data_IF_757826129548
#
_entry.id   IF_757826129548
#
_cell.length_a   1.000
_cell.length_b   1.000
_cell.length_c   1.000
_cell.angle_alpha   90.00
_cell.angle_beta   90.00
_cell.angle_gamma   90.00
#
_symmetry.space_group_name_H-M   'P 1'
#
loop_
_entity.id
_entity.type
_entity.pdbx_description
1 polymer ?
#
# COMPACT_ATOMS: atom_id res chain seq x y z
N UNK A 1 -38.77 26.04 37.66
CA UNK A 1 -37.65 25.00 36.18
C UNK A 1 -37.59 24.09 36.30
N UNK A 2 -38.18 23.14 35.66
CA UNK A 2 -37.65 21.63 35.78
C UNK A 2 -36.80 21.43 34.86
N UNK A 3 -36.10 21.18 34.82
CA UNK A 3 -34.55 20.69 34.10
C UNK A 3 -34.93 20.15 32.99
N UNK A 4 -33.97 20.00 31.62
CA UNK A 4 -34.69 19.83 30.32
C UNK A 4 -34.46 18.18 30.55
N UNK A 5 -35.25 17.30 30.01
CA UNK A 5 -35.79 15.99 29.59
C UNK A 5 -34.54 15.73 28.27
N UNK A 6 -33.85 14.53 28.68
CA UNK A 6 -32.63 14.08 27.73
C UNK A 6 -33.17 13.81 26.39
N UNK A 7 -32.51 13.70 25.32
CA UNK A 7 -33.10 13.03 24.11
C UNK A 7 -33.77 11.52 24.00
N UNK A 8 -33.08 11.00 24.97
CA UNK A 8 -33.04 9.60 25.15
C UNK A 8 -34.47 9.16 25.87
N UNK A 9 -34.85 10.21 26.53
CA UNK A 9 -35.95 10.03 27.51
C UNK A 9 -37.65 9.72 26.40
N UNK A 10 -37.06 10.89 25.69
CA UNK A 10 -38.30 11.36 24.00
C UNK A 10 -38.32 10.12 22.92
N UNK A 11 -37.11 9.81 23.00
CA UNK A 11 -37.02 8.55 22.10
C UNK A 11 -37.37 7.49 22.38
N UNK A 12 -37.50 7.10 23.50
CA UNK A 12 -37.85 5.73 24.65
C UNK A 12 -39.54 5.97 24.73
N UNK A 13 -39.91 7.06 25.05
CA UNK A 13 -41.54 7.60 25.04
C UNK A 13 -42.23 7.29 23.54
N UNK A 14 -41.35 7.89 22.44
CA UNK A 14 -41.83 7.58 21.06
C UNK A 14 -41.34 6.28 20.41
N UNK A 15 -40.26 5.48 21.00
CA UNK A 15 -40.88 4.08 20.49
C UNK A 15 -42.04 3.17 21.54
N UNK A 16 -42.03 3.42 22.78
CA UNK A 16 -43.45 3.01 23.25
C UNK A 16 -44.74 2.80 22.82
N UNK A 17 -44.82 4.41 22.02
CA UNK A 17 -45.93 4.72 21.43
C UNK A 17 -46.25 4.07 20.17
N UNK A 18 -45.37 3.28 19.65
CA UNK A 18 -45.55 3.08 18.24
C UNK A 18 -45.82 1.43 18.15
N UNK A 19 -46.30 0.70 19.33
CA UNK A 19 -46.21 -0.35 19.32
C UNK A 19 -47.86 -0.76 20.05
N UNK A 20 -48.89 -1.35 19.21
CA UNK A 20 -49.91 -0.67 19.94
C UNK A 20 -51.01 -1.90 20.73
N UNK A 21 -49.80 -3.02 20.61
CA UNK A 21 -50.08 -4.60 21.33
C UNK A 21 -48.75 -4.96 22.11
N UNK A 22 -48.88 -4.70 23.37
CA UNK A 22 -48.07 -4.82 24.64
C UNK A 22 -48.46 -6.29 24.76
N UNK A 23 -48.63 -7.07 24.13
CA UNK A 23 -49.04 -8.51 24.21
C UNK A 23 -47.73 -9.30 25.83
N UNK A 24 -48.31 -10.10 26.76
CA UNK A 24 -47.75 -10.77 27.93
C UNK A 24 -46.71 -11.48 27.25
N UNK A 25 -45.94 -11.20 26.22
CA UNK A 25 -44.94 -11.92 25.89
C UNK A 25 -43.74 -12.83 26.96
N UNK A 26 -43.83 -11.51 28.24
CA UNK A 26 -42.57 -12.03 28.99
C UNK A 26 -43.30 -13.24 29.95
N UNK A 27 -44.48 -13.18 30.20
CA UNK A 27 -45.52 -14.40 30.88
C UNK A 27 -45.46 -15.83 29.86
N UNK A 28 -45.22 -15.45 28.77
CA UNK A 28 -45.89 -17.15 27.82
C UNK A 28 -44.20 -17.16 27.96
N UNK A 29 -43.50 -16.58 27.43
CA UNK A 29 -42.57 -17.03 27.46
C UNK A 29 -41.88 -17.60 28.84
N UNK A 30 -41.82 -17.70 30.52
CA UNK A 30 -41.54 -18.05 31.47
C UNK A 30 -42.53 -19.09 31.37
N UNK A 31 -43.71 -19.19 31.48
CA UNK A 31 -44.36 -20.70 31.34
C UNK A 31 -44.26 -21.55 30.66
N UNK A 32 -43.39 -21.06 29.27
CA UNK A 32 -43.12 -22.04 27.86
C UNK A 32 -41.54 -22.73 28.62
N UNK A 33 -41.04 -21.86 29.12
CA UNK A 33 -39.78 -22.13 30.11
C UNK A 33 -39.84 -23.16 30.82
N UNK A 34 -40.84 -22.65 31.52
CA UNK A 34 -41.46 -24.13 33.11
C UNK A 34 -41.59 -25.21 32.83
N UNK A 35 -42.61 -25.22 31.12
CA UNK A 35 -43.09 -26.01 31.05
C UNK A 35 -42.74 -27.85 31.28
N UNK A 36 -43.33 -28.96 31.61
CA UNK A 36 -41.88 -30.00 31.17
C UNK A 36 -42.48 -30.83 30.06
N UNK A 37 -42.83 -30.16 29.19
CA UNK A 37 -43.20 -31.05 28.16
C UNK A 37 -42.51 -31.33 26.85
N UNK A 38 -42.89 -32.53 26.19
CA UNK A 38 -42.11 -32.85 25.47
C UNK A 38 -41.79 -31.98 23.81
N UNK A 39 -42.69 -31.07 23.84
CA UNK A 39 -42.30 -30.04 22.65
C UNK A 39 -41.29 -28.80 23.62
N UNK A 40 -41.89 -28.54 24.53
CA UNK A 40 -40.90 -27.74 25.28
C UNK A 40 -39.08 -27.68 24.97
N UNK A 41 -38.81 -29.42 25.61
CA UNK A 41 -37.68 -29.85 25.72
C UNK A 41 -37.02 -29.86 24.02
N UNK A 42 -37.73 -29.76 22.93
CA UNK A 42 -37.17 -30.21 21.74
C UNK A 42 -36.97 -28.78 21.17
N UNK A 43 -37.90 -27.40 21.49
CA UNK A 43 -37.43 -26.69 20.97
C UNK A 43 -36.38 -26.11 21.52
N UNK A 44 -36.51 -25.71 23.37
CA UNK A 44 -35.44 -25.13 24.13
C UNK A 44 -33.65 -26.15 23.41
N UNK A 45 -33.73 -27.21 22.86
CA UNK A 45 -32.09 -28.17 22.49
C UNK A 45 -31.73 -27.13 21.14
N UNK A 46 -33.20 -26.84 20.50
CA UNK A 46 -33.35 -26.30 18.76
C UNK A 46 -32.82 -24.43 19.23
N UNK A 47 -33.41 -24.08 20.14
CA UNK A 47 -32.72 -22.87 20.51
C UNK A 47 -31.23 -22.62 20.95
N UNK A 48 -31.25 -24.06 21.53
CA UNK A 48 -29.49 -23.87 22.10
C UNK A 48 -28.67 -24.14 20.87
N UNK A 49 -28.85 -25.12 19.70
CA UNK A 49 -28.26 -24.96 18.44
C UNK A 49 -27.98 -23.44 17.71
N UNK A 50 -29.21 -22.99 17.40
CA UNK A 50 -29.05 -21.75 17.35
C UNK A 50 -28.21 -20.35 17.88
N UNK A 51 -28.18 -20.46 19.23
CA UNK A 51 -28.01 -19.40 20.02
C UNK A 51 -26.47 -19.86 19.83
N UNK A 52 -25.70 -21.27 20.00
CA UNK A 52 -24.48 -21.83 20.16
C UNK A 52 -24.11 -21.52 18.49
N UNK A 53 -24.50 -21.72 17.55
CA UNK A 53 -24.25 -21.31 15.88
C UNK A 53 -24.22 -19.88 15.82
N UNK A 54 -24.75 -19.27 16.05
CA UNK A 54 -24.69 -17.84 15.94
C UNK A 54 -23.53 -16.77 16.84
N UNK A 55 -23.16 -17.56 18.04
CA UNK A 55 -22.05 -17.66 19.14
C UNK A 55 -20.66 -17.93 18.31
N UNK A 56 -20.30 -19.06 17.92
CA UNK A 56 -19.56 -19.71 16.72
C UNK A 56 -19.05 -19.06 15.63
N UNK A 57 -20.18 -18.50 15.10
CA UNK A 57 -20.57 -17.12 14.17
C UNK A 57 -19.93 -16.14 14.53
N UNK A 58 -20.17 -15.25 15.46
CA UNK A 58 -19.43 -14.10 15.68
C UNK A 58 -18.19 -14.69 16.27
N UNK A 59 -17.88 -15.62 17.14
CA UNK A 59 -16.65 -15.78 17.36
C UNK A 59 -15.54 -16.19 16.61
N UNK A 60 -15.94 -16.95 15.40
CA UNK A 60 -15.37 -17.16 14.32
C UNK A 60 -15.05 -15.81 13.63
N UNK A 61 -15.84 -14.65 13.49
CA UNK A 61 -15.45 -13.42 13.14
C UNK A 61 -14.70 -12.60 13.71
N UNK A 62 -14.70 -12.81 14.98
CA UNK A 62 -13.68 -11.70 16.20
C UNK A 62 -12.44 -12.59 16.05
N UNK A 63 -11.95 -13.94 15.96
CA UNK A 63 -10.35 -14.77 15.55
C UNK A 63 -10.18 -13.95 14.16
N UNK A 64 -11.43 -13.91 13.05
CA UNK A 64 -10.64 -13.62 11.51
C UNK A 64 -10.05 -11.90 11.89
N UNK A 65 -10.77 -11.21 12.65
CA UNK A 65 -10.44 -9.65 12.28
C UNK A 65 -9.07 -9.78 13.34
N UNK A 66 -8.99 -10.81 14.19
CA UNK A 66 -7.62 -10.23 14.86
C UNK A 66 -6.31 -10.63 14.48
N UNK A 67 -6.78 -12.06 13.94
CA UNK A 67 -5.66 -13.30 13.13
C UNK A 67 -4.95 -12.78 11.77
N UNK A 68 -6.31 -11.65 10.79
CA UNK A 68 -5.94 -11.31 9.71
C UNK A 68 -5.13 -10.38 9.49
N UNK A 69 -4.41 -10.60 8.43
CA UNK A 69 -3.15 -9.76 8.29
C UNK A 69 -3.45 -8.43 7.54
N UNK A 70 -3.04 -7.13 8.26
CA UNK A 70 -3.04 -5.71 7.92
C UNK A 70 -3.71 -5.54 6.53
N UNK A 71 -4.93 -4.68 6.48
CA UNK A 71 -5.40 -4.35 4.96
C UNK A 71 -4.09 -3.37 4.10
N UNK A 72 -3.36 -2.45 5.25
CA UNK A 72 -2.57 -1.46 5.00
C UNK A 72 -1.06 -1.54 5.62
N UNK A 73 -0.44 -2.53 5.30
CA UNK A 73 0.85 -2.54 5.70
C UNK A 73 2.32 -1.44 5.16
N UNK A 74 2.77 -0.91 6.29
CA UNK A 74 4.15 -0.47 6.42
C UNK A 74 5.32 -1.77 5.71
N UNK A 75 5.59 -1.37 4.67
CA UNK A 75 6.22 -2.17 3.88
C UNK A 75 8.11 -1.71 5.16
N UNK A 76 7.71 -0.61 4.45
CA UNK A 76 9.07 0.15 5.14
C UNK A 76 8.74 1.42 6.30
N UNK A 77 8.97 1.39 7.17
CA UNK A 77 8.20 2.22 8.55
C UNK A 77 9.61 3.08 8.67
N UNK A 78 9.54 4.30 8.01
CA UNK A 78 10.80 5.44 8.53
C UNK A 78 11.38 5.62 7.23
N UNK A 79 12.82 5.98 7.60
CA UNK A 79 13.97 6.59 6.22
C UNK A 79 15.35 5.00 6.10
N UNK A 80 15.14 4.68 4.94
CA UNK A 80 16.05 3.62 4.26
C UNK A 80 16.82 3.79 3.23
N UNK A 81 18.03 3.97 3.19
CA UNK A 81 19.34 4.19 1.89
C UNK A 81 18.85 3.45 0.96
N UNK A 82 18.62 4.16 -0.30
CA UNK A 82 17.90 4.08 -1.36
C UNK A 82 18.96 2.74 -2.59
N UNK A 83 20.22 3.17 -2.01
CA UNK A 83 21.50 2.29 -2.11
C UNK A 83 21.29 0.67 -2.31
N UNK A 84 21.01 0.48 -1.18
CA UNK A 84 20.94 -0.95 -0.42
C UNK A 84 19.79 -1.73 -0.77
N UNK A 85 19.83 -2.88 -1.38
CA UNK A 85 18.78 -3.81 -1.35
C UNK A 85 17.92 -4.26 -0.28
N UNK A 86 16.53 -4.56 -0.58
CA UNK A 86 15.48 -5.41 0.33
C UNK A 86 14.27 -5.98 0.11
N UNK A 87 14.40 -7.31 0.02
CA UNK A 87 13.17 -8.60 -0.36
C UNK A 87 12.50 -8.45 1.00
N UNK A 88 11.00 -8.06 0.41
CA UNK A 88 10.10 -8.20 1.62
C UNK A 88 9.35 -9.19 1.25
N UNK A 89 9.24 -10.74 1.87
CA UNK A 89 8.42 -11.92 1.78
C UNK A 89 7.49 -11.95 1.86
N UNK A 90 6.47 -12.54 1.02
CA UNK A 90 4.92 -12.38 0.88
C UNK A 90 4.44 -13.84 1.79
N UNK A 91 5.13 -15.00 1.86
CA UNK A 91 4.99 -15.81 2.68
C UNK A 91 3.77 -15.90 3.87
N UNK A 92 2.76 -16.01 4.53
CA UNK A 92 1.96 -16.07 5.22
C UNK A 92 2.48 -16.85 6.51
N UNK A 93 3.92 -17.85 6.27
CA UNK A 93 4.37 -18.73 7.41
C UNK A 93 5.71 -17.78 7.97
N UNK A 94 6.33 -16.76 7.48
CA UNK A 94 7.43 -16.08 7.92
C UNK A 94 7.22 -15.17 8.96
N UNK A 95 8.21 -15.13 10.44
CA UNK A 95 7.92 -13.63 10.95
C UNK A 95 8.32 -12.62 10.39
N UNK A 96 9.19 -12.65 9.20
CA UNK A 96 9.69 -11.00 8.66
C UNK A 96 8.84 -11.03 7.12
N UNK A 97 7.65 -11.91 7.67
CA UNK A 97 6.92 -11.62 6.26
C UNK A 97 5.89 -10.50 6.12
N UNK A 98 5.49 -9.65 4.84
CA UNK A 98 4.51 -8.56 5.06
C UNK A 98 3.30 -8.76 4.15
N UNK A 99 2.39 -9.65 4.08
CA UNK A 99 1.78 -10.02 3.26
C UNK A 99 1.25 -8.60 2.89
N UNK A 100 0.92 -8.47 0.93
CA UNK A 100 0.08 -7.33 0.64
C UNK A 100 -1.21 -8.20 0.37
N UNK A 101 -2.02 -8.32 0.55
CA UNK A 101 -3.23 -8.55 0.11
C UNK A 101 -4.07 -8.08 -0.68
N UNK A 102 -5.05 -8.52 -1.16
CA UNK A 102 -5.82 -8.27 -2.57
C UNK A 102 -7.05 -7.62 -2.28
N UNK A 103 -7.44 -6.65 -2.92
CA UNK A 103 -9.03 -5.66 -2.79
C UNK A 103 -9.53 -6.96 -2.19
N UNK A 104 -10.84 -6.75 -1.69
CA UNK A 104 -11.94 -7.90 -1.16
C UNK A 104 -13.19 -6.97 -1.68
N UNK A 105 -13.87 -7.63 -2.51
CA UNK A 105 -15.68 -7.04 -2.67
C UNK A 105 -15.57 -5.71 -3.04
N UNK A 106 -14.61 -5.42 -4.00
CA UNK A 106 -15.13 -4.21 -4.93
C UNK A 106 -15.60 -4.53 -6.35
N UNK A 107 -17.01 -3.48 -6.07
CA UNK A 107 -18.21 -3.97 -6.76
C UNK A 107 -17.69 -3.68 -8.63
N UNK A 108 -16.45 -3.23 -8.95
CA UNK A 108 -16.09 -2.55 -9.90
C UNK A 108 -14.67 -3.04 -10.65
N UNK A 109 -14.24 -3.62 -9.88
CA UNK A 109 -12.65 -3.94 -10.05
C UNK A 109 -11.82 -4.53 -8.85
N UNK A 110 -10.25 -4.62 -9.15
CA UNK A 110 -9.44 -4.15 -8.33
C UNK A 110 -8.97 -3.19 -7.99
N UNK A 111 -8.59 -3.21 -6.89
CA UNK A 111 -8.60 -1.44 -6.45
C UNK A 111 -6.65 -1.92 -4.87
N UNK A 112 -5.80 -1.02 -5.28
CA UNK A 112 -5.00 -1.18 -4.38
C UNK A 112 -4.26 0.55 -4.33
N UNK A 113 -3.18 0.73 -3.78
CA UNK A 113 -2.18 1.97 -3.35
C UNK A 113 -1.13 1.90 -3.10
N UNK A 114 -0.02 2.48 -3.62
CA UNK A 114 1.27 2.76 -3.14
C UNK A 114 1.15 3.82 -2.37
N UNK A 115 1.45 4.13 -1.38
CA UNK A 115 2.74 5.54 -1.25
C UNK A 115 3.80 5.45 -0.74
N UNK A 116 4.71 6.16 -0.74
CA UNK A 116 6.04 6.64 -0.29
C UNK A 116 6.72 7.46 -0.25
N UNK A 117 7.99 8.37 -0.54
CA UNK A 117 8.88 8.81 -0.13
C UNK A 117 9.78 8.74 -0.93
N UNK A 118 10.24 9.74 -1.99
CA UNK A 118 11.77 9.30 -2.30
C UNK A 118 12.58 11.11 -1.93
N UNK A 119 13.81 10.88 -2.14
CA UNK A 119 14.60 11.87 -1.42
C UNK A 119 15.59 11.70 -2.60
N UNK A 120 15.92 12.23 -3.95
CA UNK A 120 17.26 11.95 -4.80
C UNK A 120 18.05 13.08 -4.76
N UNK A 121 19.63 12.45 -4.42
CA UNK A 121 20.54 13.62 -4.21
C UNK A 121 21.39 13.68 -5.31
N UNK A 122 21.94 12.98 -6.50
CA UNK A 122 22.16 12.80 -7.43
C UNK A 122 21.80 11.87 -8.43
N UNK A 123 21.87 12.40 -9.88
CA UNK A 123 21.48 11.82 -11.34
C UNK A 123 22.53 10.95 -11.66
N UNK A 124 23.76 11.42 -11.84
CA UNK A 124 24.87 10.81 -12.01
C UNK A 124 25.46 9.52 -11.84
N UNK A 125 24.57 9.25 -10.39
CA UNK A 125 24.50 8.10 -9.81
C UNK A 125 24.45 7.10 -10.84
N UNK A 126 25.63 5.92 -11.08
CA UNK A 126 25.46 4.81 -11.72
C UNK A 126 24.76 4.83 -13.15
N UNK A 127 25.53 5.32 -14.30
CA UNK A 127 25.29 5.83 -15.75
C UNK A 127 25.36 4.38 -17.11
N UNK A 128 25.69 3.23 -15.88
CA UNK A 128 25.09 1.72 -16.50
C UNK A 128 23.99 1.50 -16.85
N UNK A 129 22.86 1.77 -16.73
CA UNK A 129 21.69 1.18 -16.40
C UNK A 129 20.51 2.39 -17.38
N UNK A 130 19.41 2.15 -17.87
CA UNK A 130 18.81 3.30 -18.53
C UNK A 130 17.89 3.84 -17.50
N UNK A 131 17.52 3.14 -16.26
CA UNK A 131 16.49 3.09 -14.99
C UNK A 131 17.06 2.17 -14.13
N UNK A 132 16.85 3.06 -12.78
CA UNK A 132 17.49 2.96 -12.04
C UNK A 132 15.99 2.22 -10.58
N UNK A 133 16.16 1.07 -10.44
CA UNK A 133 15.04 0.61 -9.25
C UNK A 133 14.62 1.56 -8.00
N UNK A 134 13.39 1.50 -7.85
CA UNK A 134 12.81 1.48 -7.07
C UNK A 134 12.20 0.74 -6.12
N UNK A 135 10.84 0.17 -6.65
CA UNK A 135 10.37 -0.81 -5.94
C UNK A 135 9.59 -1.98 -6.95
N UNK A 136 9.69 -3.26 -7.05
CA UNK A 136 8.83 -3.90 -8.06
C UNK A 136 8.01 -4.81 -6.97
N UNK A 137 6.79 -5.76 -7.64
CA UNK A 137 5.98 -6.46 -7.21
C UNK A 137 5.71 -7.78 -7.63
N UNK A 138 6.69 -8.49 -7.98
CA UNK A 138 6.86 -9.26 -8.79
C UNK A 138 8.24 -10.30 -9.38
N UNK A 139 8.72 -9.80 -10.80
CA UNK A 139 10.17 -10.47 -11.11
C UNK A 139 10.98 -10.50 -10.13
N UNK A 140 12.13 -11.19 -9.69
CA UNK A 140 13.22 -11.36 -9.24
C UNK A 140 13.74 -10.48 -9.67
N UNK A 141 14.96 -9.88 -8.60
CA UNK A 141 16.23 -9.49 -9.26
C UNK A 141 17.24 -9.59 -10.61
N UNK A 142 16.89 -11.00 -10.67
CA UNK A 142 17.83 -11.55 -11.60
C UNK A 142 16.98 -11.89 -12.98
N UNK A 143 15.80 -11.19 -13.02
CA UNK A 143 15.00 -11.39 -14.28
C UNK A 143 15.23 -10.01 -14.85
N UNK A 144 15.22 -10.07 -16.31
CA UNK A 144 15.47 -8.93 -17.10
C UNK A 144 13.97 -8.30 -17.67
N UNK A 145 13.65 -7.50 -17.88
CA UNK A 145 12.37 -6.94 -18.27
C UNK A 145 12.59 -6.14 -19.88
N UNK A 146 11.36 -5.96 -20.86
CA UNK A 146 11.69 -5.74 -21.83
C UNK A 146 11.89 -4.01 -21.72
N UNK A 147 12.17 -3.22 -22.54
CA UNK A 147 11.98 -1.55 -22.98
C UNK A 147 13.55 -1.48 -22.26
N UNK A 148 14.40 -1.57 -21.74
CA UNK A 148 15.58 -1.03 -21.48
C UNK A 148 16.70 -2.01 -20.11
N UNK A 149 17.95 -1.18 -20.36
CA UNK A 149 18.39 -2.20 -18.90
C UNK A 149 18.12 -1.24 -17.72
N UNK A 150 18.04 -2.67 -16.28
CA UNK A 150 17.51 -1.94 -15.43
C UNK A 150 16.23 -2.07 -14.97
N UNK A 151 15.51 -2.57 -16.00
CA UNK A 151 13.73 -3.34 -15.78
C UNK A 151 14.05 -4.57 -15.13
N UNK A 152 12.68 -4.64 -13.91
CA UNK A 152 12.95 -6.35 -13.91
C UNK A 152 11.27 -6.87 -15.23
N UNK A 153 11.47 -8.08 -14.81
CA UNK A 153 9.89 -8.49 -15.96
C UNK A 153 10.03 -9.92 -16.25
N UNK A 154 8.80 -11.07 -16.52
CA UNK A 154 7.71 -10.12 -16.62
C UNK A 154 6.51 -9.67 -16.44
N UNK A 155 6.81 -9.60 -14.78
CA UNK A 155 5.93 -9.34 -13.77
C UNK A 155 6.14 -8.30 -12.70
N UNK A 156 5.44 -7.36 -12.96
CA UNK A 156 4.98 -6.21 -12.17
C UNK A 156 4.21 -5.52 -11.84
N UNK A 157 3.86 -5.62 -10.59
CA UNK A 157 2.41 -5.27 -10.30
C UNK A 157 2.59 -4.43 -8.81
N UNK A 158 2.75 -3.21 -8.84
CA UNK A 158 3.49 -2.43 -10.21
C UNK A 158 5.16 -2.86 -9.72
N UNK A 159 5.62 -2.09 -10.66
CA UNK A 159 7.53 -1.59 -10.49
C UNK A 159 7.25 -0.37 -11.11
N UNK A 160 8.28 0.16 -9.99
CA UNK A 160 8.40 1.50 -9.91
C UNK A 160 9.97 1.81 -10.19
N UNK A 161 10.13 2.38 -11.48
CA UNK A 161 11.97 2.76 -11.85
C UNK A 161 11.79 4.44 -11.91
N UNK A 162 13.19 5.04 -11.78
CA UNK A 162 13.72 6.17 -11.99
C UNK A 162 13.95 6.34 -13.45
N UNK A 163 14.38 7.33 -14.15
CA UNK A 163 15.16 7.20 -15.27
C UNK A 163 15.59 8.53 -15.26
N UNK A 164 16.60 8.59 -16.31
CA UNK A 164 16.85 10.09 -16.81
C UNK A 164 16.98 10.99 -18.06
N UNK A 165 16.44 11.82 -18.08
CA UNK A 165 15.90 12.88 -19.24
C UNK A 165 14.37 12.77 -19.64
N UNK A 166 13.83 13.49 -20.78
CA UNK A 166 12.34 13.55 -20.47
C UNK A 166 11.86 12.63 -21.97
N UNK A 167 11.45 11.43 -21.03
CA UNK A 167 10.38 10.28 -22.11
C UNK A 167 9.03 10.86 -22.51
N UNK A 168 8.53 11.40 -22.01
CA UNK A 168 7.02 11.70 -22.45
C UNK A 168 7.03 12.39 -23.59
N UNK A 169 8.23 13.37 -24.30
CA UNK A 169 7.73 14.37 -25.55
C UNK A 169 8.41 13.88 -26.91
N UNK A 170 10.15 13.26 -26.33
CA UNK A 170 10.09 12.45 -28.08
C UNK A 170 11.43 11.84 -27.26
N UNK A 171 12.20 10.97 -28.14
CA UNK A 171 13.53 10.27 -27.76
C UNK A 171 14.27 11.37 -28.29
N UNK A 172 14.24 11.66 -28.92
CA UNK A 172 15.36 13.35 -29.20
C UNK A 172 16.07 13.88 -27.92
N UNK A 173 14.82 14.12 -26.83
CA UNK A 173 14.95 15.38 -25.71
C UNK A 173 15.63 14.21 -24.80
N UNK A 174 16.65 13.26 -24.58
CA UNK A 174 17.24 12.68 -23.76
C UNK A 174 18.49 13.88 -23.47
N UNK A 175 19.16 14.59 -24.25
CA UNK A 175 20.21 15.53 -23.89
C UNK A 175 20.62 16.65 -23.84
N UNK A 176 19.39 17.35 -23.79
CA UNK A 176 19.53 18.61 -23.18
C UNK A 176 19.60 19.34 -22.24
N UNK A 177 18.83 18.36 -20.93
CA UNK A 177 18.85 18.69 -19.57
C UNK A 177 18.92 17.14 -18.96
N UNK A 178 19.25 16.96 -17.94
CA UNK A 178 19.59 15.69 -17.11
C UNK A 178 17.76 15.83 -16.20
N UNK A 179 16.62 15.68 -16.34
CA UNK A 179 15.51 15.76 -15.54
C UNK A 179 15.69 13.89 -15.13
N UNK A 180 15.04 14.17 -13.51
CA UNK A 180 14.19 12.51 -13.28
C UNK A 180 13.49 12.60 -13.69
N UNK A 181 12.91 11.61 -14.08
CA UNK A 181 11.60 10.75 -14.50
C UNK A 181 11.49 9.10 -13.63
N UNK A 182 10.23 9.36 -13.70
CA UNK A 182 9.76 8.07 -13.32
C UNK A 182 8.68 7.10 -13.99
N UNK A 183 8.86 5.86 -13.76
CA UNK A 183 8.10 5.17 -14.67
C UNK A 183 7.25 4.11 -13.57
N UNK A 184 6.19 3.86 -13.90
CA UNK A 184 5.23 3.09 -13.19
C UNK A 184 5.12 1.83 -14.65
N UNK A 185 5.53 1.05 -14.09
CA UNK A 185 5.02 -0.55 -15.43
C UNK A 185 4.37 -1.22 -14.12
N UNK A 186 2.84 -1.70 -15.13
CA UNK A 186 1.83 -2.52 -14.72
C UNK A 186 1.45 -3.23 -15.63
N UNK A 187 1.22 -4.65 -15.07
CA UNK A 187 0.99 -5.82 -15.72
C UNK A 187 -0.63 -5.81 -15.80
N UNK A 188 -0.79 -6.33 -17.18
CA UNK A 188 -2.69 -6.29 -17.52
C UNK A 188 -2.15 -7.49 -18.09
N UNK A 189 -4.02 -8.01 -18.01
CA UNK A 189 -4.37 -9.12 -18.72
C UNK A 189 -4.29 -8.66 -20.69
N UNK A 190 -3.25 -9.66 -21.21
CA UNK A 190 -3.32 -9.58 -22.78
C UNK A 190 -5.05 -9.93 -23.19
N UNK A 191 -4.73 -8.61 -24.06
CA UNK A 191 -5.94 -8.62 -24.97
C UNK A 191 -5.35 -9.14 -26.04
N UNK A 192 -6.45 -10.56 -26.79
CA UNK A 192 -6.31 -11.04 -27.91
C UNK A 192 -6.33 -10.11 -29.21
N UNK A 193 -7.20 -9.24 -28.79
CA UNK A 193 -7.42 -8.49 -30.08
C UNK A 193 -6.88 -7.27 -30.49
N UNK A 194 -5.35 -6.84 -29.63
CA UNK A 194 -4.49 -6.35 -30.41
C UNK A 194 -3.47 -6.28 -31.26
N UNK A 195 -2.71 -5.96 -31.98
CA UNK A 195 -2.05 -6.00 -32.80
C UNK A 195 -0.07 -6.28 -32.13
N UNK A 196 -0.03 -5.87 -30.99
CA UNK A 196 0.72 -5.88 -30.38
C UNK A 196 0.31 -6.48 -28.90
N UNK A 197 1.27 -7.71 -28.19
CA UNK A 197 1.17 -8.55 -27.12
C UNK A 197 1.47 -7.63 -25.65
N UNK A 198 0.90 -6.38 -25.76
CA UNK A 198 1.10 -5.91 -24.60
C UNK A 198 0.41 -6.37 -23.32
N UNK A 199 1.62 -6.89 -22.61
CA UNK A 199 1.52 -7.69 -21.60
C UNK A 199 1.63 -6.67 -20.00
N UNK A 200 1.83 -5.34 -20.56
CA UNK A 200 2.11 -4.40 -19.24
C UNK A 200 1.92 -3.22 -20.10
N UNK A 201 1.73 -1.92 -18.81
CA UNK A 201 1.41 -0.62 -19.37
C UNK A 201 2.14 0.13 -18.31
N UNK A 202 3.18 1.36 -19.32
CA UNK A 202 3.86 2.00 -19.23
C UNK A 202 3.67 3.39 -18.45
N UNK A 203 3.37 3.69 -17.52
CA UNK A 203 3.23 5.43 -17.32
C UNK A 203 3.99 6.19 -16.47
N UNK A 204 4.71 7.43 -17.91
CA UNK A 204 6.19 8.24 -17.61
C UNK A 204 5.61 9.18 -17.06
N UNK A 205 6.38 9.62 -15.91
CA UNK A 205 6.08 10.81 -15.23
C UNK A 205 7.30 11.92 -14.81
N UNK A 206 7.45 12.55 -15.96
CA UNK A 206 8.92 13.45 -15.82
C UNK A 206 9.07 14.35 -15.35
N UNK A 207 10.39 14.59 -15.19
CA UNK A 207 10.11 16.56 -14.07
C UNK A 207 9.81 16.12 -12.40
N UNK A 208 10.49 15.17 -11.81
CA UNK A 208 10.29 15.19 -10.30
C UNK A 208 11.56 15.72 -10.06
N UNK A 209 11.44 16.17 -8.78
CA UNK A 209 12.29 17.60 -8.18
C UNK A 209 13.36 16.51 -7.70
N UNK A 210 14.56 16.59 -7.66
CA UNK A 210 15.73 16.75 -7.02
C UNK A 210 16.14 16.91 -5.95
N UNK A 211 17.16 16.81 -4.69
CA UNK A 211 17.65 17.12 -3.73
C UNK A 211 16.33 17.73 -2.85
N UNK A 212 15.06 17.17 -3.61
CA UNK A 212 13.77 17.70 -2.03
C UNK A 212 13.22 16.33 -1.67
N UNK A 213 12.28 16.11 -1.00
CA UNK A 213 11.77 14.97 -0.49
C UNK A 213 10.28 15.38 -1.26
N UNK A 214 9.85 14.33 -2.28
CA UNK A 214 9.16 13.91 -3.05
C UNK A 214 8.16 12.88 -3.02
N UNK A 215 6.83 12.86 -2.54
CA UNK A 215 5.62 12.42 -1.75
C UNK A 215 4.81 11.67 -3.28
N UNK A 216 5.03 10.78 -3.26
CA UNK A 216 4.21 9.65 -4.40
C UNK A 216 3.24 8.63 -3.91
N UNK A 217 2.20 8.82 -4.57
CA UNK A 217 0.95 7.73 -4.63
C UNK A 217 0.75 7.52 -5.89
N UNK A 218 0.60 6.04 -5.70
CA UNK A 218 0.25 5.45 -7.04
C UNK A 218 -0.87 4.69 -6.52
N UNK A 219 -2.37 5.38 -7.36
CA UNK A 219 -3.81 4.29 -6.73
C UNK A 219 -4.27 3.86 -8.48
N UNK A 220 -4.46 2.58 -8.16
CA UNK A 220 -4.98 1.82 -9.20
C UNK A 220 -7.10 1.75 -8.63
N UNK A 221 -7.91 2.54 -8.99
CA UNK A 221 -9.02 2.52 -8.87
C UNK A 221 -9.77 1.31 -10.05
N UNK A 222 -10.96 0.88 -9.50
CA UNK A 222 -11.80 -0.26 -9.62
C UNK A 222 -12.30 0.37 -11.44
N UNK A 223 -12.40 1.23 -11.76
CA UNK A 223 -12.35 1.54 -13.40
C UNK A 223 -11.13 1.10 -14.10
N UNK A 224 -10.17 0.70 -13.84
CA UNK A 224 -9.02 -0.02 -14.28
C UNK A 224 -8.53 1.77 -14.68
N UNK A 225 -8.47 2.31 -14.09
CA UNK A 225 -7.59 3.94 -14.24
C UNK A 225 -6.50 3.77 -13.04
N UNK A 226 -5.03 4.26 -13.27
CA UNK A 226 -4.21 4.27 -12.83
C UNK A 226 -3.89 6.02 -12.40
N UNK A 227 -4.09 6.11 -11.41
CA UNK A 227 -3.97 7.93 -10.71
C UNK A 227 -2.51 8.06 -10.33
N UNK A 228 -1.39 8.93 -10.51
CA UNK A 228 -0.31 9.47 -9.90
C UNK A 228 -0.42 10.43 -10.05
N UNK A 229 0.04 10.70 -8.34
CA UNK A 229 -0.39 11.65 -7.81
C UNK A 229 1.44 11.83 -6.83
N UNK A 230 1.61 13.09 -6.61
CA UNK A 230 2.81 13.71 -6.56
C UNK A 230 2.65 14.67 -5.64
N UNK A 231 3.35 14.49 -4.88
CA UNK A 231 2.82 16.07 -3.34
C UNK A 231 1.60 16.09 -3.05
N UNK A 232 0.43 15.24 -3.29
CA UNK A 232 -0.58 15.01 -3.33
C UNK A 232 -1.50 16.09 -4.49
N UNK A 233 -1.11 16.25 -5.66
CA UNK A 233 -1.27 16.95 -6.52
C UNK A 233 -1.67 15.90 -7.78
N UNK A 234 -2.64 15.77 -8.30
CA UNK A 234 -3.10 14.27 -9.72
C UNK A 234 -2.16 14.96 -10.89
N UNK A 235 -0.79 14.22 -11.21
CA UNK A 235 0.21 14.27 -11.94
C UNK A 235 -0.10 13.63 -13.21
N UNK A 236 -0.50 12.23 -13.38
CA UNK A 236 -0.86 11.50 -14.52
C UNK A 236 -2.27 10.68 -14.00
N UNK A 237 -2.90 10.40 -14.96
CA UNK A 237 -4.07 9.85 -15.01
C UNK A 237 -4.11 8.72 -16.70
N UNK A 238 -3.85 7.58 -16.08
CA UNK A 238 -3.84 6.56 -17.47
C UNK A 238 -5.00 5.63 -17.38
N UNK A 239 -5.85 5.45 -18.21
CA UNK A 239 -6.69 4.45 -18.21
C UNK A 239 -6.01 3.43 -18.61
N UNK A 240 -5.96 1.89 -18.11
CA UNK A 240 -5.48 0.64 -18.73
C UNK A 240 -5.74 -0.21 -19.66
N UNK A 241 -4.79 -0.42 -20.56
CA UNK A 241 -5.55 -1.05 -21.90
C UNK A 241 -6.72 -2.44 -21.13
N UNK A 242 -6.19 -3.10 -20.29
CA UNK A 242 -6.96 -4.45 -19.56
C UNK A 242 -6.83 -4.19 -18.34
N UNK A 243 -7.38 -5.11 -17.53
CA UNK A 243 -7.48 -5.61 -16.34
C UNK A 243 -6.05 -5.89 -15.54
N UNK A 244 -5.57 -4.98 -14.43
CA UNK A 244 -5.04 -5.02 -13.79
C UNK A 244 -3.86 -6.77 -13.63
N UNK A 245 -3.22 -7.65 -13.34
CA UNK A 245 -2.82 -8.57 -12.91
C UNK A 245 -1.93 -8.50 -11.95
N UNK A 246 -2.39 -8.76 -10.80
CA UNK A 246 -1.98 -8.49 -9.47
C UNK A 246 -1.33 -10.14 -9.30
N UNK A 247 -0.05 -10.17 -8.70
CA UNK A 247 0.98 -11.31 -8.21
C UNK A 247 1.25 -11.62 -6.87
N UNK A 248 1.44 -12.74 -6.36
CA UNK A 248 1.64 -12.98 -4.83
C UNK A 248 2.65 -13.34 -4.90
N UNK A 249 4.24 -12.77 -5.75
CA UNK A 249 5.51 -12.84 -5.82
C UNK A 249 5.86 -11.92 -4.41
N UNK A 250 7.11 -12.00 -4.07
CA UNK A 250 7.62 -11.01 -3.36
C UNK A 250 7.80 -9.62 -3.69
N UNK A 251 8.20 -8.36 -3.01
CA UNK A 251 8.50 -7.20 -3.56
C UNK A 251 9.94 -7.02 -2.98
N UNK A 252 10.56 -6.22 -4.33
CA UNK A 252 11.95 -5.86 -4.17
C UNK A 252 12.14 -4.61 -4.20
N UNK A 253 13.11 -4.23 -3.85
CA UNK A 253 12.86 -2.80 -3.53
C UNK A 253 14.67 -2.58 -3.50
N UNK A 254 15.35 -1.43 -3.57
CA UNK A 254 16.46 -1.06 -4.52
C UNK A 254 17.77 -2.10 -5.16
N UNK A 255 17.18 -2.69 -5.79
CA UNK A 255 18.25 -3.72 -6.12
C UNK A 255 19.00 -3.10 -7.81
N UNK A 256 20.08 -3.62 -8.11
CA UNK A 256 20.49 -3.42 -8.95
C UNK A 256 21.79 -2.10 -8.33
N UNK A 257 21.63 -1.69 -7.43
CA UNK A 257 22.10 -0.74 -6.10
C UNK A 257 21.33 0.85 -6.49
N UNK A 258 19.89 0.45 -6.92
CA UNK A 258 19.04 1.60 -6.80
C UNK A 258 19.26 2.97 -7.29
N UNK A 259 18.98 3.76 -6.49
CA UNK A 259 19.08 5.56 -6.70
C UNK A 259 20.12 5.82 -4.81
N UNK A 260 21.28 7.01 -6.13
CA UNK A 260 21.50 7.80 -5.12
C UNK A 260 20.40 8.51 -3.98
N UNK A 261 20.08 8.06 -2.91
CA UNK A 261 19.02 8.88 -1.72
C UNK A 261 18.45 8.28 -0.65
N UNK A 262 17.38 8.07 -0.22
CA UNK A 262 16.70 7.73 0.43
C UNK A 262 15.30 7.63 -0.01
N UNK A 263 14.31 6.30 0.40
CA UNK A 263 13.25 6.06 0.63
C UNK A 263 12.22 6.03 1.79
N UNK A 264 11.27 6.78 1.96
CA UNK A 264 10.50 6.72 3.09
C UNK A 264 9.11 6.67 3.00
N UNK A 265 8.76 5.78 4.78
CA UNK A 265 7.48 5.28 4.22
C UNK A 265 6.53 4.32 3.30
N UNK A 266 7.11 3.65 2.46
CA UNK A 266 6.82 2.54 1.86
C UNK A 266 5.43 1.76 2.11
N UNK A 267 4.22 2.40 1.91
CA UNK A 267 2.93 1.67 2.61
C UNK A 267 2.11 1.61 0.95
N UNK A 268 1.56 -0.19 1.92
CA UNK A 268 0.37 -0.12 0.47
C UNK A 268 -1.23 -0.18 1.50
N UNK A 269 -1.89 -0.26 0.25
CA UNK A 269 -3.35 -0.18 0.51
C UNK A 269 -4.20 -0.82 -0.10
N UNK A 270 -4.75 -2.28 0.44
CA UNK A 270 -5.57 -2.81 -0.96
C UNK A 270 -7.07 -2.27 -0.71
N UNK A 271 -6.99 -0.80 -1.26
CA UNK A 271 -8.26 -0.32 -1.57
C UNK A 271 -7.57 1.17 -2.12
N UNK A 272 -8.65 1.51 -3.18
CA UNK A 272 -8.08 2.65 -3.17
C UNK A 272 -8.53 4.11 -2.59
N UNK A 273 -7.16 4.88 -2.06
CA UNK A 273 -7.36 6.15 -1.29
C UNK A 273 -8.01 7.30 -1.78
N UNK A 274 -8.55 7.60 -0.89
CA UNK A 274 -9.73 9.22 -1.07
C UNK A 274 -8.58 9.91 -1.19
N UNK A 275 -9.35 11.47 -1.17
CA UNK A 275 -8.33 12.72 -1.71
C UNK A 275 -7.82 13.48 -0.40
N UNK A 276 -8.82 13.14 0.90
CA UNK A 276 -8.27 13.43 1.96
C UNK A 276 -7.02 12.22 2.81
N UNK A 277 -6.93 11.07 2.07
CA UNK A 277 -5.88 10.60 2.62
C UNK A 277 -5.02 10.90 2.50
N UNK A 278 -5.30 10.98 1.34
CA UNK A 278 -3.77 11.29 -0.09
C UNK A 278 -3.25 13.09 0.75
N UNK A 279 -4.47 13.61 1.22
CA UNK A 279 -3.54 15.26 1.48
C UNK A 279 -3.32 14.86 3.00
N UNK A 280 -3.69 13.84 4.17
CA UNK A 280 -3.22 13.33 5.12
C UNK A 280 -1.73 12.68 4.71
N UNK A 281 -1.35 11.99 3.99
CA UNK A 281 0.13 11.71 4.02
C UNK A 281 0.69 12.67 3.22
N UNK A 282 0.25 13.70 2.42
CA UNK A 282 1.51 14.19 1.99
C UNK A 282 1.87 15.81 2.86
N UNK A 283 0.42 15.92 4.14
CA UNK A 283 0.72 16.70 5.09
C UNK A 283 1.73 16.00 6.39
N UNK A 284 1.62 15.00 6.61
CA UNK A 284 2.13 14.34 7.31
C UNK A 284 3.98 14.49 7.55
N UNK A 285 4.09 14.53 5.53
CA UNK A 285 5.86 14.08 5.11
C UNK A 285 6.19 12.97 5.33
N UNK A 286 7.28 12.54 4.82
CA UNK A 286 8.39 11.78 4.69
C UNK A 286 8.94 11.27 6.94
N UNK A 287 8.98 10.26 7.06
CA UNK A 287 9.56 10.18 8.41
C UNK A 287 11.26 9.89 8.07
N UNK A 288 12.00 10.56 8.77
CA UNK A 288 12.99 11.02 9.05
C UNK A 288 13.58 9.45 10.19
N UNK A 289 13.08 9.19 10.51
CA UNK A 289 13.39 8.27 11.78
C UNK A 289 14.25 6.85 10.65
N UNK A 290 15.59 6.61 10.68
CA UNK A 290 15.63 5.50 10.65
C UNK A 290 15.83 4.35 11.40
N UNK A 291 15.22 3.46 10.70
CA UNK A 291 14.29 1.90 11.20
C UNK A 291 16.08 1.19 11.80
N UNK A 292 15.25 1.15 13.10
CA UNK A 292 16.91 0.06 14.18
C UNK A 292 17.19 -1.53 13.42
N UNK A 293 16.38 -1.64 12.75
CA UNK A 293 16.79 -3.08 11.74
C UNK A 293 17.62 -2.95 10.35
N UNK A 294 17.55 -1.27 10.12
CA UNK A 294 18.08 -0.92 8.26
C UNK A 294 20.07 -1.59 8.66
N UNK A 295 20.63 -1.79 7.60
CA UNK A 295 21.82 -2.05 7.83
C UNK A 295 22.59 -0.70 8.30
N UNK A 296 22.01 0.53 8.04
CA UNK A 296 22.17 1.48 8.04
C UNK A 296 22.62 2.04 9.84
N UNK A 297 22.51 1.35 10.67
CA UNK A 297 22.38 1.19 12.36
C UNK A 297 23.94 0.59 12.07
N UNK A 298 24.59 -0.02 11.45
CA UNK A 298 26.09 -0.39 11.25
C UNK A 298 26.79 0.88 10.25
N UNK A 299 26.34 1.30 9.51
CA UNK A 299 27.11 2.36 8.89
C UNK A 299 27.14 3.51 9.97
N UNK A 300 28.60 3.63 10.08
CA UNK A 300 28.96 4.64 11.09
C UNK A 300 28.70 6.22 10.36
N UNK A 301 28.77 6.95 10.84
CA UNK A 301 27.80 8.10 10.74
C UNK A 301 29.20 8.82 10.22
N UNK A 302 28.93 9.67 9.06
CA UNK A 302 30.03 10.18 8.41
C UNK A 302 30.59 11.44 9.07
N UNK A 303 30.12 12.09 9.97
CA UNK A 303 31.04 13.27 10.65
C UNK A 303 31.97 12.89 11.72
N UNK A 304 32.10 11.91 11.65
CA UNK A 304 33.00 10.93 12.57
C UNK A 304 34.67 10.58 11.37
N UNK A 305 34.82 10.89 10.41
CA UNK A 305 36.08 10.35 9.65
C UNK A 305 37.28 11.18 10.44
N UNK A 306 38.22 10.65 10.86
CA UNK A 306 39.22 11.32 11.63
C UNK A 306 40.00 11.96 10.06
N UNK A 307 39.61 11.55 9.13
CA UNK A 307 40.62 13.01 7.49
C UNK A 307 40.70 14.53 8.43
N UNK A 308 39.30 14.76 8.81
CA UNK A 308 39.30 16.21 9.06
C UNK A 308 40.35 17.02 10.13
N UNK A 309 41.05 15.66 10.84
CA UNK A 309 41.88 15.67 12.01
C UNK A 309 43.29 15.59 11.76
N UNK A 310 43.21 14.79 10.61
CA UNK A 310 44.92 14.37 10.27
C UNK A 310 44.91 14.48 8.72
N UNK A 311 44.35 15.28 8.45
CA UNK A 311 44.55 16.68 6.94
C UNK A 311 45.93 17.47 7.30
N UNK A 312 47.29 16.95 7.31
CA UNK A 312 48.33 17.42 7.66
C UNK A 312 48.50 18.38 6.76
N UNK A 313 47.97 19.96 7.38
CA UNK A 313 48.01 20.86 6.69
C UNK A 313 49.85 21.43 7.11
N UNK A 314 50.51 20.78 7.05
CA UNK A 314 51.75 20.89 7.00
C UNK A 314 52.35 21.55 5.90
N UNK A 315 52.06 22.92 5.78
CA UNK A 315 53.10 23.67 4.65
C UNK A 315 54.33 24.58 5.55
N UNK A 316 55.12 23.46 5.14
CA UNK A 316 56.62 24.38 5.77
C UNK A 316 57.23 22.80 6.05
N UNK A 317 58.15 22.17 5.08
CA UNK A 317 59.66 22.07 5.09
C UNK A 317 60.18 21.78 3.91
#
# INVERSE_FOLDING_TARGET
MNPPEGVLDNLKKNMSSLIPYQSDKKSALNDFLASNTMISRLTFILAIIIIFSSLFYIGSKVLFIMLSPSKTPYIISGMKDATEALTITQALGSKTSIPLLRSVNQYEGIEFTYSFWIYVTNLEYKDDSDYMHVFNKGSPPNSVGEGGSGLFGPNNAPGVYLYKGKRNYSDDLMDSYPVLGMLVRINVFHNNNSVGKAYYDDIYVDAIPIKKWVGIVIRATSQNIVDIYINGSLTKRHKLSNIVKQNYDNLYINYNGGFAGNISDLKYYNYSIGTFEINSITSKGPSLKTKKNSNINKSKPHYLSSEWYFNDTDVLT
#
